data_IF_699259737104
#
_entry.id   IF_699259737104
#
_cell.length_a   1.000
_cell.length_b   1.000
_cell.length_c   1.000
_cell.angle_alpha   90.00
_cell.angle_beta   90.00
_cell.angle_gamma   90.00
#
_symmetry.space_group_name_H-M   'P 1'
#
loop_
_entity.id
_entity.type
_entity.pdbx_description
1 polymer ?
#
# COMPACT_ATOMS: atom_id res chain seq x y z
N UNK A 1 -7.61 -28.21 23.21
CA UNK A 1 -7.70 -27.85 21.84
C UNK A 1 -7.41 -26.89 21.34
N UNK A 2 -6.02 -26.81 20.91
CA UNK A 2 -5.93 -25.40 19.73
C UNK A 2 -7.04 -25.22 18.57
N UNK A 3 -7.64 -24.52 18.91
CA UNK A 3 -8.49 -23.71 17.65
C UNK A 3 -7.50 -23.47 16.55
N UNK A 4 -7.46 -24.07 15.22
CA UNK A 4 -6.53 -23.77 14.10
C UNK A 4 -6.76 -22.81 13.73
N UNK A 5 -5.93 -21.88 13.41
CA UNK A 5 -5.82 -20.61 12.88
C UNK A 5 -6.41 -20.84 11.58
N UNK A 6 -7.34 -20.62 10.95
CA UNK A 6 -8.37 -20.13 10.21
C UNK A 6 -8.44 -18.83 10.02
N UNK A 7 -7.82 -18.26 8.65
CA UNK A 7 -8.07 -17.28 8.30
C UNK A 7 -9.74 -17.05 8.01
N UNK A 8 -10.56 -15.63 8.65
CA UNK A 8 -11.75 -15.46 8.39
C UNK A 8 -11.94 -14.19 7.14
N UNK A 9 -10.83 -13.45 7.15
CA UNK A 9 -10.84 -12.52 5.99
C UNK A 9 -10.19 -13.37 4.64
N UNK A 10 -10.45 -14.11 4.09
CA UNK A 10 -9.51 -14.87 3.16
C UNK A 10 -9.89 -13.95 1.60
N UNK A 11 -8.74 -13.93 1.41
CA UNK A 11 -8.37 -13.14 0.33
C UNK A 11 -7.91 -14.09 -0.90
N UNK A 12 -6.64 -14.95 -0.98
CA UNK A 12 -6.28 -16.41 -0.59
C UNK A 12 -5.15 -17.11 -0.09
N UNK A 13 -5.12 -18.71 -0.55
CA UNK A 13 -4.59 -19.14 0.65
C UNK A 13 -3.16 -19.35 1.84
N UNK A 14 -2.38 -17.80 0.62
CA UNK A 14 -1.31 -17.66 0.67
C UNK A 14 -0.83 -16.68 1.37
N UNK A 15 -1.45 -15.69 1.55
CA UNK A 15 -1.59 -14.46 2.18
C UNK A 15 -0.57 -14.03 3.40
N UNK A 16 -0.82 -14.61 4.40
CA UNK A 16 -0.23 -15.06 6.02
C UNK A 16 0.87 -15.26 5.38
N UNK A 17 1.87 -15.83 4.47
CA UNK A 17 3.38 -16.47 4.49
C UNK A 17 3.89 -15.18 3.31
N UNK A 18 2.98 -14.66 2.71
CA UNK A 18 3.19 -13.32 1.45
C UNK A 18 3.44 -12.36 2.74
N UNK A 19 2.66 -11.99 3.20
CA UNK A 19 3.04 -10.72 4.23
C UNK A 19 4.29 -11.01 4.74
N UNK A 20 4.26 -12.18 4.95
CA UNK A 20 5.88 -12.21 6.39
C UNK A 20 7.01 -12.79 5.38
N UNK A 21 6.78 -13.10 3.85
CA UNK A 21 8.03 -13.17 2.87
C UNK A 21 8.34 -11.10 2.86
N UNK A 22 7.55 -10.92 2.47
CA UNK A 22 7.68 -9.13 1.98
C UNK A 22 8.29 -8.63 3.20
N UNK A 23 7.80 -8.81 4.48
CA UNK A 23 8.55 -8.44 5.70
C UNK A 23 9.98 -8.96 5.88
N UNK A 24 10.21 -10.09 5.69
CA UNK A 24 11.40 -10.37 5.88
C UNK A 24 12.66 -9.78 4.63
N UNK A 25 12.28 -9.76 3.33
CA UNK A 25 13.06 -9.14 2.40
C UNK A 25 12.52 -7.19 2.40
N UNK A 26 11.64 -6.77 3.22
CA UNK A 26 11.70 -5.73 3.90
C UNK A 26 13.04 -5.25 5.24
N UNK A 27 12.70 -6.07 5.98
CA UNK A 27 14.24 -6.08 7.20
C UNK A 27 15.04 -6.29 6.65
N UNK A 28 15.54 -7.01 5.34
CA UNK A 28 17.16 -7.40 5.19
C UNK A 28 17.22 -5.84 3.82
N UNK A 29 16.20 -5.69 3.30
CA UNK A 29 16.70 -4.43 2.22
C UNK A 29 17.41 -3.04 3.17
N UNK A 30 16.36 -3.19 3.72
CA UNK A 30 16.43 -1.81 4.38
C UNK A 30 17.26 -1.67 5.72
N UNK A 31 17.97 -3.26 6.21
CA UNK A 31 18.99 -3.35 6.96
C UNK A 31 20.52 -3.20 6.47
N UNK A 32 20.46 -3.28 4.61
CA UNK A 32 21.23 -2.83 4.26
C UNK A 32 21.52 -1.40 3.88
N UNK A 33 20.50 -0.50 3.79
CA UNK A 33 21.20 1.09 4.30
C UNK A 33 21.56 1.74 5.45
N UNK A 34 21.54 0.81 6.44
CA UNK A 34 21.75 0.91 7.38
C UNK A 34 20.57 1.71 8.37
N UNK A 35 19.68 1.32 8.31
CA UNK A 35 18.12 1.93 8.11
C UNK A 35 17.74 1.06 9.79
N UNK A 36 17.15 1.65 10.67
CA UNK A 36 17.06 1.67 11.80
C UNK A 36 15.91 1.22 12.36
N UNK A 37 14.68 2.10 11.48
CA UNK A 37 13.36 1.76 11.86
C UNK A 37 12.51 0.48 11.36
N UNK A 38 11.96 -0.57 11.74
CA UNK A 38 11.29 -1.32 12.07
C UNK A 38 10.12 -1.29 10.95
N UNK A 39 10.22 -2.36 9.72
CA UNK A 39 9.25 -2.56 9.24
C UNK A 39 8.05 -3.67 9.63
N UNK A 40 7.11 -3.05 8.91
CA UNK A 40 5.70 -3.50 9.75
C UNK A 40 4.75 -3.91 7.78
N UNK A 41 4.51 -5.33 7.81
CA UNK A 41 3.95 -5.55 6.49
C UNK A 41 2.20 -5.75 7.09
N UNK A 42 1.42 -5.06 6.18
CA UNK A 42 0.02 -5.19 5.85
C UNK A 42 -0.48 -5.85 4.57
N UNK A 43 -1.56 -6.67 4.13
CA UNK A 43 -2.12 -6.53 2.82
C UNK A 43 -3.42 -5.93 3.16
N UNK A 44 -3.86 -5.01 1.92
CA UNK A 44 -5.42 -4.46 2.58
C UNK A 44 -6.08 -5.05 1.00
N UNK A 45 -6.98 -6.09 0.53
CA UNK A 45 -7.92 -6.38 -0.07
C UNK A 45 -9.00 -5.57 -0.57
N UNK A 46 -9.52 -5.23 -1.83
CA UNK A 46 -10.45 -4.97 -1.94
C UNK A 46 -10.85 -5.49 -3.03
N UNK A 47 -12.93 -6.16 -2.73
CA UNK A 47 -13.64 -6.89 -3.38
C UNK A 47 -13.23 -6.46 -4.72
N UNK A 48 -13.35 -7.26 -6.38
CA UNK A 48 -13.77 -7.16 -7.18
C UNK A 48 -14.74 -8.37 -7.99
N UNK A 49 -15.46 -7.50 -8.64
CA UNK A 49 -16.50 -8.81 -9.11
C UNK A 49 -17.59 -9.02 -8.28
N UNK A 50 -18.02 -10.35 -7.92
CA UNK A 50 -18.88 -10.71 -7.25
C UNK A 50 -19.39 -10.49 -5.68
N UNK A 51 -20.01 -10.53 -5.24
CA UNK A 51 -20.45 -10.24 -3.37
C UNK A 51 -20.12 -10.96 -2.58
N UNK A 52 -18.61 -10.91 -1.98
CA UNK A 52 -18.29 -11.72 -1.01
C UNK A 52 -18.56 -11.30 0.61
N UNK A 53 -18.15 -11.71 1.23
CA UNK A 53 -18.92 -11.45 3.06
C UNK A 53 -18.11 -10.54 2.93
N UNK A 54 -16.63 -10.46 3.13
CA UNK A 54 -15.25 -9.07 2.84
C UNK A 54 -15.50 -8.41 2.21
N UNK A 55 -15.87 -6.98 1.80
CA UNK A 55 -15.84 -6.10 0.81
C UNK A 55 -14.49 -5.83 1.26
N UNK A 56 -13.67 -5.82 2.10
CA UNK A 56 -12.78 -4.85 2.32
C UNK A 56 -12.05 -6.03 3.36
N UNK A 57 -11.10 -6.85 3.13
CA UNK A 57 -9.78 -7.67 3.65
C UNK A 57 -8.38 -7.02 4.15
N UNK A 58 -8.28 -7.24 5.49
CA UNK A 58 -7.01 -7.10 5.99
C UNK A 58 -5.87 -8.46 6.90
N UNK A 59 -4.96 -8.35 6.37
CA UNK A 59 -3.77 -9.17 7.30
C UNK A 59 -2.69 -8.84 7.23
N UNK A 60 -2.12 -9.03 8.40
CA UNK A 60 -2.97 -10.00 9.32
C UNK A 60 -4.24 -9.32 10.36
N UNK A 61 -4.57 -10.32 10.41
CA UNK A 61 -6.17 -10.14 10.98
C UNK A 61 -6.69 -9.52 12.57
N UNK A 62 -5.35 -10.00 13.58
CA UNK A 62 -5.30 -9.78 14.50
C UNK A 62 -3.83 -8.20 14.95
N UNK A 63 -4.02 -7.61 14.04
CA UNK A 63 -3.57 -6.57 13.72
C UNK A 63 -4.46 -5.46 14.74
N UNK A 64 -3.88 -3.75 14.34
CA UNK A 64 -4.59 -2.80 14.86
C UNK A 64 -5.23 -2.01 14.37
N UNK A 65 -5.37 -2.84 13.03
CA UNK A 65 -6.52 -1.97 12.61
C UNK A 65 -7.69 -3.30 11.69
N UNK A 66 -8.67 -3.00 11.40
CA UNK A 66 -9.92 -3.61 10.87
C UNK A 66 -11.08 -3.02 9.60
N UNK A 67 -11.46 -4.02 8.79
CA UNK A 67 -11.59 -3.13 7.57
C UNK A 67 -12.92 -2.09 7.52
N UNK A 68 -13.39 -2.04 9.04
CA UNK A 68 -14.30 -0.61 9.01
C UNK A 68 -13.45 0.59 9.15
N UNK A 69 -12.10 0.74 9.46
CA UNK A 69 -11.18 1.43 9.47
C UNK A 69 -11.12 2.18 8.41
N UNK A 70 -10.92 0.84 7.35
CA UNK A 70 -10.77 1.81 5.48
C UNK A 70 -12.15 1.27 5.17
N UNK A 71 -13.63 1.61 5.18
CA UNK A 71 -14.29 1.77 4.59
C UNK A 71 -14.75 3.12 3.93
N UNK A 72 -14.16 3.68 4.46
CA UNK A 72 -13.78 5.37 3.58
C UNK A 72 -13.18 5.67 2.31
N UNK A 73 -12.18 4.39 2.09
CA UNK A 73 -10.99 4.24 1.22
C UNK A 73 -11.76 4.56 -0.28
N UNK A 74 -13.02 3.63 -0.59
CA UNK A 74 -13.27 3.92 -1.53
C UNK A 74 -13.64 5.26 -1.75
N UNK A 75 -14.07 6.10 -1.48
CA UNK A 75 -15.37 7.43 -1.60
C UNK A 75 -13.67 8.25 -1.65
N UNK A 76 -12.85 8.10 -0.70
CA UNK A 76 -11.37 8.79 -1.00
C UNK A 76 -10.54 8.89 -2.02
N UNK A 77 -10.40 7.70 -2.38
CA UNK A 77 -9.93 7.30 -3.79
C UNK A 77 -10.49 8.14 -4.62
N UNK A 78 -11.66 7.91 -4.82
CA UNK A 78 -12.58 8.75 -6.04
C UNK A 78 -12.74 10.05 -6.22
N UNK A 79 -12.57 10.89 -4.56
CA UNK A 79 -12.09 12.12 -4.73
C UNK A 79 -10.99 12.46 -5.29
N UNK A 80 -9.52 11.43 -4.77
CA UNK A 80 -8.14 12.09 -5.18
C UNK A 80 -8.34 11.75 -6.83
N UNK A 81 -9.23 10.87 -7.37
CA UNK A 81 -8.82 10.82 -8.49
C UNK A 81 -9.32 11.81 -9.25
N UNK A 82 -10.71 12.49 -9.07
CA UNK A 82 -11.65 13.43 -9.32
C UNK A 82 -10.58 14.79 -9.71
N UNK A 83 -9.71 14.73 -8.67
CA UNK A 83 -8.56 15.86 -7.85
C UNK A 83 -7.03 15.47 -9.02
N UNK A 84 -6.99 14.31 -9.28
CA UNK A 84 -5.39 13.98 -9.65
C UNK A 84 -5.88 15.15 -11.43
N UNK A 85 -4.01 15.51 -11.67
CA UNK A 85 -4.36 16.54 -12.81
C UNK A 85 -4.36 15.56 -14.36
N UNK A 86 -3.67 14.40 -13.94
CA UNK A 86 -3.63 13.14 -15.08
C UNK A 86 -4.79 12.66 -15.35
N UNK A 87 -5.75 13.19 -14.54
CA UNK A 87 -7.07 12.52 -14.87
C UNK A 87 -7.74 12.64 -16.89
N UNK A 88 -7.62 14.27 -16.89
CA UNK A 88 -7.93 14.69 -18.24
C UNK A 88 -6.70 14.53 -19.18
N UNK A 89 -5.50 13.80 -18.93
CA UNK A 89 -4.79 13.91 -19.93
C UNK A 89 -5.14 12.51 -21.02
N UNK A 90 -5.21 12.90 -22.06
CA UNK A 90 -5.64 12.27 -23.43
C UNK A 90 -4.35 11.52 -24.23
N UNK A 91 -4.44 10.33 -24.34
CA UNK A 91 -4.39 9.70 -25.18
C UNK A 91 -4.79 9.10 -26.35
N UNK A 92 -4.27 8.87 -27.16
CA UNK A 92 -4.83 8.65 -28.76
C UNK A 92 -5.12 7.10 -29.29
N UNK A 93 -4.23 5.96 -28.61
CA UNK A 93 -4.35 4.62 -28.27
C UNK A 93 -5.65 4.20 -27.29
N UNK A 94 -6.93 3.92 -27.11
CA UNK A 94 -7.90 3.83 -26.43
C UNK A 94 -7.28 2.67 -25.03
N UNK A 95 -7.10 1.67 -25.64
CA UNK A 95 -6.07 0.76 -25.04
C UNK A 95 -5.35 1.48 -23.85
N UNK A 96 -3.83 2.20 -24.68
CA UNK A 96 -3.35 2.98 -23.73
C UNK A 96 -4.16 3.72 -22.51
N UNK A 97 -5.33 4.41 -23.26
CA UNK A 97 -5.87 5.50 -22.30
C UNK A 97 -6.54 4.59 -21.06
N UNK A 98 -7.21 3.57 -21.24
CA UNK A 98 -7.71 2.34 -20.57
C UNK A 98 -6.82 2.02 -19.70
N UNK A 99 -5.61 1.62 -19.97
CA UNK A 99 -4.89 0.92 -18.90
C UNK A 99 -4.35 2.22 -17.78
N UNK A 100 -3.92 3.52 -18.71
CA UNK A 100 -3.36 4.72 -17.75
C UNK A 100 -4.73 5.39 -16.55
N UNK A 101 -6.06 5.05 -16.91
CA UNK A 101 -7.35 5.25 -16.26
C UNK A 101 -6.99 4.46 -15.47
N UNK A 102 -6.53 3.14 -15.73
CA UNK A 102 -6.67 1.84 -14.42
C UNK A 102 -5.67 2.26 -13.36
N UNK A 103 -4.70 2.29 -13.97
CA UNK A 103 -3.25 2.52 -13.10
C UNK A 103 -3.52 4.07 -11.90
N UNK A 104 -4.17 5.14 -12.74
CA UNK A 104 -4.32 6.15 -11.99
C UNK A 104 -5.45 5.65 -11.07
N UNK A 105 -6.53 4.33 -11.12
CA UNK A 105 -7.70 4.47 -10.06
C UNK A 105 -6.69 3.77 -8.94
N UNK A 106 -5.79 2.79 -9.48
CA UNK A 106 -5.30 1.89 -8.68
C UNK A 106 -4.19 2.91 -7.16
N UNK A 107 -3.35 4.16 -8.03
CA UNK A 107 -2.44 4.70 -7.41
C UNK A 107 -3.44 5.71 -6.68
N UNK A 108 -4.62 6.47 -7.38
CA UNK A 108 -4.76 6.97 -5.92
C UNK A 108 -5.99 6.21 -4.37
N UNK A 109 -6.61 5.14 -4.76
CA UNK A 109 -6.45 4.29 -4.15
C UNK A 109 -5.22 3.93 -3.03
N UNK A 110 -4.23 3.59 -3.28
CA UNK A 110 -3.06 3.56 -2.58
C UNK A 110 -2.77 4.96 -1.68
N UNK A 111 -2.99 5.80 -2.81
CA UNK A 111 -2.75 6.92 -1.69
C UNK A 111 -4.03 7.51 -0.71
N UNK A 112 -5.01 6.75 -0.83
CA UNK A 112 -6.48 6.92 -0.05
C UNK A 112 -5.61 6.24 1.49
N UNK A 113 -5.63 4.70 1.21
CA UNK A 113 -5.09 3.84 2.90
C UNK A 113 -3.82 4.64 3.28
N UNK A 114 -2.68 5.40 2.53
CA UNK A 114 -1.70 6.04 3.23
C UNK A 114 -2.25 6.99 4.02
N UNK A 115 -3.06 7.86 3.55
CA UNK A 115 -3.81 8.65 4.08
C UNK A 115 -4.74 8.43 5.17
N UNK A 116 -5.47 6.99 5.13
CA UNK A 116 -6.11 7.08 6.39
C UNK A 116 -5.64 6.00 7.12
N UNK A 117 -4.46 5.75 7.31
CA UNK A 117 -3.68 4.49 7.87
C UNK A 117 -3.08 5.49 8.39
N UNK A 118 -2.10 6.97 7.80
CA UNK A 118 -1.13 7.59 8.54
C UNK A 118 -2.36 8.46 9.65
N UNK A 119 -3.73 8.75 9.44
CA UNK A 119 -4.54 9.17 10.30
C UNK A 119 -5.17 8.72 11.36
N UNK A 120 -4.75 7.33 10.97
CA UNK A 120 -5.18 6.42 12.22
C UNK A 120 -4.89 6.79 13.80
N UNK A 121 -5.49 6.68 14.86
CA UNK A 121 -4.81 6.91 16.42
C UNK A 121 -3.69 5.82 16.14
N UNK A 122 -4.28 4.21 16.18
CA UNK A 122 -3.34 3.34 16.24
C UNK A 122 -1.97 3.08 15.63
N UNK A 123 -2.14 4.24 14.76
CA UNK A 123 -0.78 4.67 13.78
C UNK A 123 0.22 5.06 14.43
N UNK A 124 -0.09 6.12 15.54
CA UNK A 124 1.14 6.59 16.26
C UNK A 124 3.05 6.64 16.23
N UNK A 125 3.44 7.07 15.50
CA UNK A 125 5.18 7.51 15.20
C UNK A 125 5.11 6.05 14.14
N UNK A 126 4.46 5.84 13.43
CA UNK A 126 5.05 5.27 11.79
C UNK A 126 4.36 6.18 10.51
N UNK A 127 4.94 5.85 9.88
CA UNK A 127 4.77 6.12 8.12
C UNK A 127 4.68 4.98 7.26
N UNK A 128 3.20 5.70 6.78
CA UNK A 128 2.76 4.17 5.50
C UNK A 128 3.54 4.56 3.93
N UNK A 129 3.44 3.26 3.23
CA UNK A 129 3.53 3.38 2.18
C UNK A 129 2.73 2.10 1.73
N UNK A 130 2.51 2.50 0.73
CA UNK A 130 1.45 1.44 -0.18
C UNK A 130 1.44 1.50 -2.18
N UNK A 131 2.15 -0.03 -1.88
CA UNK A 131 2.25 -0.49 -3.24
C UNK A 131 1.01 0.03 -4.07
N UNK A 132 0.65 -0.45 -5.77
CA UNK A 132 0.18 -0.98 -6.02
C UNK A 132 -1.07 -2.21 -6.41
N UNK A 133 -2.06 -2.30 -6.26
CA UNK A 133 -2.53 -3.79 -6.37
C UNK A 133 -2.51 -4.88 -6.99
N UNK A 134 -2.25 -6.29 -7.02
CA UNK A 134 -2.39 -7.04 -7.71
C UNK A 134 -3.98 -7.64 -7.61
N UNK A 135 -4.38 -8.03 -8.89
CA UNK A 135 -5.59 -8.90 -8.80
C UNK A 135 -5.14 -10.21 -8.39
N UNK A 136 -6.01 -10.64 -7.37
CA UNK A 136 -5.68 -11.93 -6.59
C UNK A 136 -7.45 -12.69 -6.22
N UNK A 137 -7.59 -13.67 -6.98
CA UNK A 137 -8.63 -14.37 -6.98
C UNK A 137 -10.11 -12.84 -7.55
N UNK A 138 -11.04 -12.91 -6.16
CA UNK A 138 -11.86 -12.03 -6.49
C UNK A 138 -11.49 -10.28 -5.85
N UNK A 139 -9.81 -10.22 -5.23
CA UNK A 139 -9.61 -9.36 -4.73
C UNK A 139 -8.64 -8.41 -5.27
N UNK A 140 -8.71 -7.33 -5.24
CA UNK A 140 -7.25 -6.40 -6.09
C UNK A 140 -6.49 -5.92 -4.50
N UNK A 141 -5.37 -6.67 -4.34
CA UNK A 141 -4.47 -6.60 -3.39
C UNK A 141 -3.62 -5.78 -3.48
N UNK A 142 -3.76 -4.92 -2.40
CA UNK A 142 -2.31 -3.20 -1.78
C UNK A 142 -1.96 -4.32 -0.72
N UNK A 143 -0.29 -4.29 -1.11
CA UNK A 143 0.71 -4.16 0.00
C UNK A 143 1.40 -3.12 0.77
N UNK A 144 0.69 -2.90 1.62
CA UNK A 144 1.33 -1.69 2.83
C UNK A 144 2.23 -2.19 3.49
N UNK A 145 3.31 -1.26 3.52
CA UNK A 145 4.18 -1.13 4.10
C UNK A 145 4.64 -0.04 5.28
N UNK A 146 4.92 -0.49 6.67
CA UNK A 146 5.12 1.27 7.67
C UNK A 146 6.30 0.78 8.02
N UNK A 147 6.62 1.96 8.52
CA UNK A 147 7.98 2.02 9.23
C UNK A 147 8.31 3.06 10.31
N UNK A 148 9.17 3.30 11.28
CA UNK A 148 8.82 4.19 12.55
C UNK A 148 9.24 5.34 11.80
N UNK A 149 8.40 6.57 11.89
CA UNK A 149 8.86 7.90 11.26
C UNK A 149 9.98 7.96 12.08
N UNK A 150 10.22 8.51 13.30
CA UNK A 150 11.45 9.29 13.81
C UNK A 150 12.52 8.16 13.35
N UNK A 151 12.45 6.69 13.18
CA UNK A 151 13.92 6.59 12.34
C UNK A 151 14.21 7.17 10.51
N UNK A 152 12.73 6.96 9.53
CA UNK A 152 12.57 7.78 8.57
C UNK A 152 12.94 9.29 8.41
N UNK A 153 12.55 9.88 9.63
CA UNK A 153 13.39 11.48 9.53
C UNK A 153 14.53 11.94 9.70
N UNK A 154 15.13 10.29 10.23
CA UNK A 154 17.09 10.44 10.30
C UNK A 154 17.57 9.96 9.02
N UNK A 155 16.70 9.59 8.07
CA UNK A 155 17.61 9.49 6.97
C UNK A 155 18.11 10.34 5.94
N UNK A 156 19.54 10.13 5.26
CA UNK A 156 19.84 10.92 4.44
C UNK A 156 19.06 11.27 3.23
N UNK A 157 18.58 12.77 3.25
CA UNK A 157 17.75 12.98 1.92
C UNK A 157 18.55 13.85 0.78
N UNK A 158 18.22 13.30 -0.57
CA UNK A 158 18.12 14.64 -1.34
C UNK A 158 17.49 15.67 -1.59
N UNK A 159 18.33 16.46 -1.80
CA UNK A 159 17.45 18.30 -1.73
C UNK A 159 16.93 18.01 -3.08
N UNK A 160 15.88 18.27 -3.06
CA UNK A 160 15.04 18.62 -4.57
C UNK A 160 15.65 19.31 -5.43
N UNK A 161 16.26 18.76 -6.43
CA UNK A 161 16.97 19.85 -7.25
C UNK A 161 15.08 20.47 -8.33
N UNK A 162 15.28 21.64 -8.25
CA UNK A 162 13.93 22.37 -9.02
C UNK A 162 13.52 21.63 -10.08
N UNK A 163 12.31 21.27 -10.55
CA UNK A 163 11.66 20.35 -11.32
C UNK A 163 11.67 18.72 -11.41
N UNK A 164 11.97 18.47 -10.29
CA UNK A 164 11.66 16.82 -9.61
C UNK A 164 10.24 16.80 -9.44
N UNK A 165 9.45 15.74 -10.04
CA UNK A 165 8.00 15.39 -9.48
C UNK A 165 7.77 15.08 -8.23
N UNK A 166 7.04 15.83 -7.34
CA UNK A 166 6.35 16.34 -6.11
C UNK A 166 6.47 14.56 -5.49
N UNK A 167 6.22 13.81 -5.60
CA UNK A 167 6.18 11.95 -5.90
C UNK A 167 7.33 11.17 -5.92
N UNK A 168 8.62 12.00 -6.27
CA UNK A 168 9.80 11.36 -6.07
C UNK A 168 10.24 10.85 -4.50
N UNK A 169 10.95 9.63 -4.57
CA UNK A 169 11.56 8.99 -3.20
C UNK A 169 13.03 10.19 -3.03
N UNK A 170 12.64 11.16 -1.70
CA UNK A 170 13.54 11.83 -1.47
C UNK A 170 14.93 11.38 -0.34
N UNK A 171 15.00 10.09 -0.70
CA UNK A 171 16.14 8.88 0.21
C UNK A 171 16.55 7.89 -0.53
N UNK A 172 17.79 7.08 -0.67
CA UNK A 172 18.01 5.40 -0.98
C UNK A 172 17.07 4.86 -0.21
N UNK A 173 16.71 5.23 1.25
CA UNK A 173 15.59 3.98 1.65
C UNK A 173 14.66 4.30 1.30
N UNK A 174 13.75 5.69 0.81
CA UNK A 174 12.20 5.81 0.46
C UNK A 174 12.53 5.24 -0.86
N UNK A 175 13.87 5.13 -1.86
CA UNK A 175 13.48 4.47 -2.78
C UNK A 175 13.28 2.82 -2.69
N UNK A 176 13.86 2.43 -2.04
CA UNK A 176 14.15 1.11 -1.65
C UNK A 176 13.01 0.71 -1.15
N UNK A 177 11.85 1.58 -0.59
CA UNK A 177 10.65 1.18 0.10
C UNK A 177 10.04 1.26 -1.59
N UNK A 178 9.93 2.19 -2.43
CA UNK A 178 9.30 2.24 -3.45
C UNK A 178 9.25 0.85 -4.44
N UNK A 179 10.80 0.49 -4.51
CA UNK A 179 11.30 -0.71 -5.56
C UNK A 179 10.87 -1.62 -4.96
N UNK A 180 10.52 -2.00 -3.70
CA UNK A 180 9.77 -3.18 -2.99
C UNK A 180 8.84 -4.06 -3.38
N UNK A 181 7.72 -2.36 -2.80
CA UNK A 181 6.43 -2.45 -3.08
C UNK A 181 5.79 -2.58 -4.23
N UNK A 182 7.36 -2.03 -5.74
CA UNK A 182 6.47 -2.42 -7.42
C UNK A 182 6.96 -3.59 -7.64
N UNK A 183 7.63 -4.65 -7.01
CA UNK A 183 8.35 -5.68 -7.20
C UNK A 183 7.15 -6.88 -6.01
N UNK A 184 6.57 -6.22 -5.34
CA UNK A 184 5.49 -7.34 -4.89
C UNK A 184 4.06 -6.81 -5.18
N UNK A 185 3.38 -8.27 -6.13
CA UNK A 185 2.27 -8.31 -6.19
C UNK A 185 1.23 -7.87 -4.81
#
# INVERSE_FOLDING_TARGET
MARGDSICQFMWLYQRHFAKLVRIEADRLLGRTGFAGRPKVMLVGFQVGEERAHPICIEPEDGPYAPVDLDKAPERAAELYAEHSDRDTYYTAAHIMADKQAELRDRTRAQALEELLGAHPASTGRTFFVGQSAHVDDYEVHTVLSVDSDALLQVPRIAGAAGWPEASPASITEATIVELLDQVP
#
